data_IF_837528375678
#
_entry.id   IF_837528375678
#
_cell.length_a   1.000
_cell.length_b   1.000
_cell.length_c   1.000
_cell.angle_alpha   90.00
_cell.angle_beta   90.00
_cell.angle_gamma   90.00
#
_symmetry.space_group_name_H-M   'P 1'
#
loop_
_entity.id
_entity.type
_entity.pdbx_description
1 polymer ?
#
# COMPACT_ATOMS: atom_id res chain seq x y z
N UNK A 1 -48.52 14.31 46.30
CA UNK A 1 -48.07 13.73 45.88
C UNK A 1 -47.05 14.09 44.70
N UNK A 2 -45.92 13.83 45.03
CA UNK A 2 -44.95 14.25 44.31
C UNK A 2 -44.16 13.10 43.28
N UNK A 3 -44.53 13.56 42.35
CA UNK A 3 -43.64 12.37 40.76
C UNK A 3 -42.91 12.79 40.21
N UNK A 4 -41.58 12.28 41.14
CA UNK A 4 -40.34 12.29 40.66
C UNK A 4 -40.06 11.53 39.10
N UNK A 5 -39.92 12.41 37.68
CA UNK A 5 -39.53 11.80 36.58
C UNK A 5 -37.88 11.59 36.96
N UNK A 6 -37.86 10.59 37.09
CA UNK A 6 -36.86 9.91 36.28
C UNK A 6 -36.31 9.88 34.69
N UNK A 7 -35.55 11.24 34.99
CA UNK A 7 -35.08 11.36 33.29
C UNK A 7 -34.00 10.24 32.99
N UNK A 8 -33.88 8.83 32.74
CA UNK A 8 -33.12 7.83 32.13
C UNK A 8 -32.01 8.59 31.02
N UNK A 9 -31.21 8.86 31.71
CA UNK A 9 -29.53 9.22 30.77
C UNK A 9 -29.77 7.60 30.23
N UNK A 10 -30.13 7.54 28.65
CA UNK A 10 -29.55 6.75 27.95
C UNK A 10 -28.13 6.53 27.99
N UNK A 11 -27.53 5.95 28.40
CA UNK A 11 -26.03 5.43 28.12
C UNK A 11 -26.02 5.62 26.35
N UNK A 12 -25.55 6.50 25.97
CA UNK A 12 -25.36 6.54 24.54
C UNK A 12 -23.90 5.50 24.63
N UNK A 13 -24.48 4.05 24.27
CA UNK A 13 -23.28 2.80 23.90
C UNK A 13 -22.41 4.03 22.78
N UNK A 14 -21.05 4.20 23.25
CA UNK A 14 -20.14 4.98 22.23
C UNK A 14 -19.62 3.74 21.41
N UNK A 15 -20.28 3.95 19.77
CA UNK A 15 -19.65 2.95 19.13
C UNK A 15 -18.64 2.77 19.40
N UNK A 16 -18.16 1.70 19.64
CA UNK A 16 -16.98 1.18 19.56
C UNK A 16 -16.47 0.70 17.73
N UNK A 17 -15.57 1.36 17.07
CA UNK A 17 -15.34 1.29 15.60
C UNK A 17 -14.21 0.35 15.80
N UNK A 18 -13.07 -0.01 16.84
CA UNK A 18 -12.26 -0.63 16.50
C UNK A 18 -12.83 -1.90 17.32
N UNK A 19 -11.89 -3.06 15.74
CA UNK A 19 -11.72 -4.30 16.39
C UNK A 19 -11.53 -4.49 17.87
N UNK A 20 -11.96 -5.54 18.27
CA UNK A 20 -11.11 -6.41 19.77
C UNK A 20 -10.62 -7.41 19.18
N UNK A 21 -9.33 -7.68 20.03
CA UNK A 21 -8.26 -8.52 19.85
C UNK A 21 -8.79 -10.14 19.74
N UNK A 22 -8.48 -10.69 18.51
CA UNK A 22 -8.86 -12.10 18.20
C UNK A 22 -9.97 -11.47 17.13
N UNK A 23 -10.80 -10.92 16.95
CA UNK A 23 -11.63 -10.22 15.75
C UNK A 23 -10.77 -10.36 14.55
N UNK A 24 -12.06 -10.95 13.45
CA UNK A 24 -11.48 -10.65 11.92
C UNK A 24 -12.63 -9.94 11.57
N UNK A 25 -12.44 -8.75 10.99
CA UNK A 25 -12.84 -7.37 9.77
C UNK A 25 -12.29 -7.47 8.85
N UNK A 26 -13.12 -7.22 7.85
CA UNK A 26 -13.59 -7.25 6.67
C UNK A 26 -13.53 -5.88 6.05
N UNK A 27 -12.79 -5.80 5.03
CA UNK A 27 -12.75 -4.04 4.34
C UNK A 27 -13.10 -2.86 5.53
N UNK A 28 -12.98 -2.85 6.23
CA UNK A 28 -12.88 -1.94 7.74
C UNK A 28 -11.93 -0.65 7.10
N UNK A 29 -12.56 0.16 6.88
CA UNK A 29 -12.05 1.57 6.44
C UNK A 29 -12.33 2.36 7.61
N UNK A 30 -11.55 3.72 7.62
CA UNK A 30 -11.64 4.76 8.60
C UNK A 30 -12.63 5.68 8.06
N UNK A 31 -13.11 6.67 8.74
CA UNK A 31 -14.10 7.45 8.28
C UNK A 31 -14.30 8.52 7.16
N UNK A 32 -13.03 8.98 6.55
CA UNK A 32 -12.08 9.71 5.67
C UNK A 32 -12.69 9.01 4.64
N UNK A 33 -13.47 9.93 3.44
CA UNK A 33 -14.34 9.41 2.25
C UNK A 33 -13.37 9.43 1.13
N UNK A 34 -12.30 9.07 1.32
CA UNK A 34 -10.87 9.23 0.39
C UNK A 34 -10.12 8.56 -0.02
N UNK A 35 -8.88 8.84 -0.71
CA UNK A 35 -7.89 8.20 -0.82
C UNK A 35 -7.02 7.61 0.66
N UNK A 36 -7.67 8.58 1.65
CA UNK A 36 -6.69 8.87 2.73
C UNK A 36 -7.28 7.99 3.68
N UNK A 37 -8.55 6.98 3.67
CA UNK A 37 -9.11 6.32 4.58
C UNK A 37 -8.16 5.17 5.34
N UNK A 38 -8.09 5.30 6.39
CA UNK A 38 -6.85 4.46 7.31
C UNK A 38 -7.35 3.26 7.33
N UNK A 39 -6.46 1.92 6.93
CA UNK A 39 -6.39 0.33 7.01
C UNK A 39 -6.02 0.37 8.75
N UNK A 40 -6.07 -0.99 8.95
CA UNK A 40 -5.89 -2.07 9.77
C UNK A 40 -6.46 -0.97 11.41
N UNK A 41 -7.64 -0.20 11.37
CA UNK A 41 -7.71 0.25 12.77
C UNK A 41 -7.85 -0.76 13.92
N UNK A 42 -6.98 0.23 15.24
CA UNK A 42 -6.38 -0.10 16.48
C UNK A 42 -5.70 -0.80 16.16
N UNK A 43 -5.00 -0.81 14.99
CA UNK A 43 -3.35 -1.18 15.07
C UNK A 43 -2.37 -0.16 15.41
N UNK A 44 -1.77 -0.59 16.39
CA UNK A 44 -0.24 0.37 16.95
C UNK A 44 0.93 1.11 15.19
N UNK A 45 0.09 2.20 15.32
CA UNK A 45 1.24 2.71 14.41
C UNK A 45 -0.23 3.19 13.16
N UNK A 46 1.05 3.74 11.45
CA UNK A 46 -0.13 4.40 10.90
C UNK A 46 -0.38 3.53 9.81
N UNK A 47 -1.56 3.67 9.53
CA UNK A 47 -2.30 2.53 8.58
C UNK A 47 -2.16 1.29 8.96
N UNK A 48 -1.97 0.49 8.12
CA UNK A 48 -1.50 -1.33 8.83
C UNK A 48 0.18 -0.85 9.05
N UNK A 49 0.65 -1.15 10.07
CA UNK A 49 2.40 -0.88 10.50
C UNK A 49 3.02 -1.93 9.82
N UNK A 50 4.18 -1.82 9.06
CA UNK A 50 5.36 -2.77 8.98
C UNK A 50 5.13 -4.10 10.32
N UNK A 51 5.14 -3.80 10.92
CA UNK A 51 4.91 -5.16 12.15
C UNK A 51 3.82 -5.88 11.82
N UNK A 52 2.57 -5.41 11.45
CA UNK A 52 1.92 -6.57 10.81
C UNK A 52 2.66 -7.67 10.06
N UNK A 53 1.82 -8.96 10.59
CA UNK A 53 1.83 -10.24 9.33
C UNK A 53 1.15 -9.83 8.18
N UNK A 54 1.29 -9.75 6.43
CA UNK A 54 0.93 -9.60 5.53
C UNK A 54 0.90 -11.35 4.74
N UNK A 55 -0.07 -11.64 4.51
CA UNK A 55 -0.65 -12.75 3.51
C UNK A 55 -1.63 -11.94 2.92
N UNK A 56 -1.18 -13.29 1.37
CA UNK A 56 -2.07 -12.55 0.40
C UNK A 56 -3.10 -14.31 -0.20
N UNK A 57 -4.31 -14.19 -0.33
CA UNK A 57 -5.04 -15.40 -0.78
C UNK A 57 -5.84 -14.91 -1.61
N UNK A 58 -6.51 -15.50 -2.48
CA UNK A 58 -7.40 -15.67 -3.61
C UNK A 58 -8.91 -16.14 -2.68
N UNK A 59 -10.05 -15.52 -3.36
CA UNK A 59 -11.04 -15.83 -3.12
C UNK A 59 -11.86 -16.56 -4.33
N UNK A 60 -12.55 -17.65 -4.06
CA UNK A 60 -13.60 -17.63 -5.44
C UNK A 60 -14.51 -16.57 -5.71
N UNK A 61 -14.49 -15.87 -6.81
CA UNK A 61 -15.56 -15.08 -7.04
C UNK A 61 -16.89 -15.29 -8.39
N UNK A 62 -16.70 -16.91 -8.92
CA UNK A 62 -17.75 -17.41 -9.59
C UNK A 62 -17.15 -17.30 -11.25
N UNK A 63 -17.32 -17.67 -11.84
CA UNK A 63 -17.17 -17.42 -13.34
C UNK A 63 -15.89 -18.22 -13.74
N UNK A 64 -15.55 -18.65 -13.15
CA UNK A 64 -13.49 -18.85 -13.22
C UNK A 64 -12.92 -17.66 -12.82
N UNK A 65 -13.11 -16.23 -12.27
CA UNK A 65 -12.97 -15.31 -11.51
C UNK A 65 -12.39 -15.64 -10.30
N UNK A 66 -11.65 -14.75 -9.90
CA UNK A 66 -11.06 -14.80 -8.15
C UNK A 66 -10.88 -12.72 -7.77
N UNK A 67 -10.77 -13.03 -6.29
CA UNK A 67 -10.73 -12.09 -5.77
C UNK A 67 -9.41 -12.14 -5.18
N UNK A 68 -8.54 -11.09 -4.64
CA UNK A 68 -7.78 -11.16 -4.29
C UNK A 68 -7.99 -10.48 -2.25
N UNK A 69 -7.83 -10.83 -1.63
CA UNK A 69 -7.84 -10.86 -0.28
C UNK A 69 -6.27 -10.56 0.17
N UNK A 70 -6.28 -9.29 0.81
CA UNK A 70 -4.72 -9.03 1.60
C UNK A 70 -5.26 -9.83 3.08
N UNK A 71 -4.54 -10.34 3.64
CA UNK A 71 -5.04 -10.62 4.78
C UNK A 71 -3.68 -9.81 5.53
N UNK A 72 -3.74 -8.91 6.68
CA UNK A 72 -3.25 -8.09 7.97
C UNK A 72 -3.14 -8.65 9.34
N UNK A 73 -2.88 -9.74 9.63
CA UNK A 73 -2.76 -10.00 11.08
C UNK A 73 -2.03 -8.85 11.70
N UNK A 74 -2.19 -8.14 12.94
CA UNK A 74 -1.84 -7.09 13.46
C UNK A 74 -1.84 -6.70 14.64
N UNK A 75 -1.23 -7.13 15.60
CA UNK A 75 -0.80 -6.50 17.45
C UNK A 75 -1.51 -5.03 17.53
N UNK A 76 -2.32 -5.22 18.44
CA UNK A 76 -2.79 -4.34 19.41
C UNK A 76 -2.75 -3.65 20.51
N UNK A 77 -3.32 -2.51 21.31
CA UNK A 77 -2.93 -2.39 22.00
C UNK A 77 -4.59 -1.69 22.57
N UNK A 78 -4.59 -1.60 23.86
CA UNK A 78 -6.08 -0.72 24.25
C UNK A 78 -5.97 1.16 23.67
N UNK A 79 -4.66 1.60 24.26
CA UNK A 79 -4.71 2.61 23.72
C UNK A 79 -4.39 2.96 22.60
N UNK A 80 -3.87 2.29 21.49
CA UNK A 80 -4.15 2.48 19.94
C UNK A 80 -5.42 2.41 19.38
N UNK A 81 -6.45 1.11 20.41
CA UNK A 81 -8.21 1.31 19.76
C UNK A 81 -8.75 2.18 20.30
N UNK A 82 -8.50 2.81 21.56
CA UNK A 82 -9.18 3.80 22.09
C UNK A 82 -8.58 5.26 21.08
N UNK A 83 -7.48 5.62 20.91
CA UNK A 83 -6.70 6.80 20.00
C UNK A 83 -7.77 6.64 18.58
N UNK A 84 -8.17 5.13 17.71
CA UNK A 84 -8.42 5.47 16.84
C UNK A 84 -9.86 5.54 16.65
N UNK A 85 -11.30 5.21 18.01
CA UNK A 85 -12.04 4.80 18.30
C UNK A 85 -12.23 6.35 18.55
N UNK A 86 -11.21 7.66 18.97
CA UNK A 86 -11.30 8.66 19.26
C UNK A 86 -11.34 9.78 18.14
N UNK A 87 -10.16 9.46 17.14
CA UNK A 87 -10.25 9.70 15.62
C UNK A 87 -11.45 9.34 15.15
N UNK A 88 -12.50 8.51 14.87
CA UNK A 88 -13.49 8.20 14.29
C UNK A 88 -14.38 8.98 14.22
N UNK A 89 -15.08 9.20 15.80
CA UNK A 89 -15.69 9.94 16.46
C UNK A 89 -15.53 11.38 16.28
N UNK A 90 -14.31 11.94 16.57
CA UNK A 90 -13.70 13.38 16.27
C UNK A 90 -14.64 13.39 14.91
N UNK A 91 -14.22 12.79 13.70
CA UNK A 91 -14.42 13.27 12.66
C UNK A 91 -15.25 13.37 11.97
N UNK A 92 -16.31 11.97 12.40
CA UNK A 92 -18.14 12.76 12.78
C UNK A 92 -18.59 13.50 13.35
N UNK A 93 -18.25 13.99 14.17
CA UNK A 93 -18.86 14.81 15.05
C UNK A 93 -18.08 16.30 14.89
N UNK A 94 -17.27 16.41 14.69
CA UNK A 94 -16.74 17.78 14.97
C UNK A 94 -16.91 18.26 13.24
N UNK A 95 -16.90 19.76 13.32
CA UNK A 95 -16.53 20.57 11.85
C UNK A 95 -15.69 20.42 11.08
N UNK A 96 -15.21 21.04 10.23
CA UNK A 96 -14.55 21.17 9.34
C UNK A 96 -13.39 22.11 10.01
N UNK A 97 -11.84 22.12 10.14
CA UNK A 97 -11.36 22.98 11.11
C UNK A 97 -11.00 22.69 12.48
N UNK A 98 -11.49 21.50 13.22
CA UNK A 98 -11.41 20.88 14.15
C UNK A 98 -9.72 19.90 13.93
N UNK A 99 -8.87 20.24 14.77
CA UNK A 99 -7.77 19.24 14.94
C UNK A 99 -7.70 17.83 15.56
N UNK A 100 -8.53 17.20 14.85
CA UNK A 100 -8.60 15.65 15.80
C UNK A 100 -7.35 14.77 15.94
N UNK A 101 -6.62 15.21 14.96
CA UNK A 101 -5.12 14.58 15.56
C UNK A 101 -4.43 14.88 17.06
N UNK A 102 -4.48 15.98 16.58
CA UNK A 102 -4.24 16.79 18.08
C UNK A 102 -4.61 16.43 19.56
N UNK A 103 -5.72 16.82 19.07
CA UNK A 103 -6.79 16.33 20.27
C UNK A 103 -6.76 14.93 20.97
N UNK A 104 -6.65 13.67 20.20
CA UNK A 104 -6.63 12.32 20.05
C UNK A 104 -5.65 11.77 20.60
N UNK A 105 -4.69 12.32 19.82
CA UNK A 105 -2.91 12.54 20.68
C UNK A 105 -2.97 12.59 22.03
N UNK A 106 -3.35 14.15 22.32
CA UNK A 106 -3.22 14.44 24.13
C UNK A 106 -3.54 13.74 24.38
N UNK A 107 -5.26 13.07 24.53
CA UNK A 107 -6.01 12.21 25.14
C UNK A 107 -5.71 11.19 25.68
N UNK A 108 -4.77 10.47 24.64
CA UNK A 108 -3.89 9.16 25.08
C UNK A 108 -3.05 9.37 25.80
N UNK A 109 -1.77 10.43 24.86
CA UNK A 109 -0.78 10.96 26.30
C UNK A 109 -1.01 11.05 27.57
N UNK A 110 -2.19 11.36 27.81
CA UNK A 110 -2.99 12.12 28.84
C UNK A 110 -3.17 10.72 30.16
N UNK A 111 -3.73 9.81 29.26
CA UNK A 111 -4.39 8.54 29.96
C UNK A 111 -2.58 7.65 30.41
N UNK A 112 -1.76 6.77 29.33
CA UNK A 112 -0.92 6.35 29.31
C UNK A 112 0.32 7.17 29.28
N UNK A 113 1.54 6.15 29.90
CA UNK A 113 2.59 6.54 30.02
C UNK A 113 3.54 6.97 28.61
N UNK A 114 3.77 8.70 28.40
CA UNK A 114 4.46 8.66 27.21
C UNK A 114 5.55 7.22 26.60
N UNK A 115 6.27 7.02 27.31
CA UNK A 115 7.75 6.04 26.63
C UNK A 115 6.21 5.13 26.04
N UNK A 116 5.63 4.55 26.73
CA UNK A 116 4.95 3.77 26.13
C UNK A 116 4.14 3.85 24.88
N UNK A 117 3.25 5.07 25.11
CA UNK A 117 2.73 5.67 23.34
C UNK A 117 3.60 6.10 22.43
N UNK A 118 4.70 6.57 22.46
CA UNK A 118 5.81 6.36 21.62
C UNK A 118 6.03 5.10 20.93
N UNK A 119 6.58 4.35 21.67
CA UNK A 119 6.72 2.97 21.34
C UNK A 119 4.85 2.54 20.34
N UNK A 120 4.29 2.22 21.38
CA UNK A 120 3.04 1.94 20.28
C UNK A 120 2.56 2.79 19.20
N UNK A 121 2.99 3.80 19.08
CA UNK A 121 3.19 4.56 17.68
C UNK A 121 4.11 4.18 16.65
N UNK A 122 4.69 3.42 16.76
CA UNK A 122 5.90 3.39 16.41
C UNK A 122 5.57 1.13 15.93
N UNK A 123 4.59 0.83 16.35
CA UNK A 123 3.90 -0.45 16.29
C UNK A 123 4.84 -1.22 17.28
N UNK A 124 5.40 -0.87 18.05
CA UNK A 124 6.09 -1.76 19.20
C UNK A 124 5.39 -2.48 19.95
N UNK A 125 5.72 -3.54 20.57
CA UNK A 125 4.73 -4.80 21.67
C UNK A 125 5.47 -4.23 22.66
N UNK A 126 4.94 -5.49 23.83
CA UNK A 126 4.49 -6.55 23.81
C UNK A 126 2.74 -6.26 23.63
N UNK A 127 1.81 -6.74 22.62
CA UNK A 127 0.84 -6.55 22.13
C UNK A 127 0.03 -7.21 23.53
N UNK A 128 -1.35 -6.51 23.98
CA UNK A 128 -2.45 -6.70 25.10
C UNK A 128 -2.90 -8.30 24.66
N UNK A 129 -2.97 -8.56 23.35
CA UNK A 129 -4.07 -9.89 22.87
C UNK A 129 -3.89 -10.51 22.05
N UNK A 130 -4.50 -11.39 21.46
CA UNK A 130 -4.49 -12.12 20.10
C UNK A 130 -4.34 -11.02 19.07
N UNK A 131 -3.58 -11.06 17.95
CA UNK A 131 -3.80 -10.35 16.45
C UNK A 131 -4.73 -10.00 16.54
N UNK A 132 -5.64 -8.89 15.74
CA UNK A 132 -6.71 -8.84 14.72
C UNK A 132 -6.59 -8.92 13.56
N UNK A 133 -7.18 -9.61 12.94
CA UNK A 133 -6.91 -9.91 11.38
C UNK A 133 -8.15 -9.30 10.33
N UNK A 134 -7.16 -8.31 9.64
CA UNK A 134 -7.82 -7.69 8.87
C UNK A 134 -7.97 -8.22 7.54
N UNK A 135 -8.83 -7.97 6.81
CA UNK A 135 -8.72 -8.56 5.46
C UNK A 135 -9.85 -7.50 4.58
N UNK A 136 -8.72 -7.26 3.34
CA UNK A 136 -8.98 -6.55 2.26
C UNK A 136 -9.26 -6.90 0.91
N UNK A 137 -10.55 -6.80 0.25
CA UNK A 137 -10.55 -6.91 -1.06
C UNK A 137 -10.70 -5.97 -1.82
N UNK A 138 -9.99 -4.62 -1.44
CA UNK A 138 -10.32 -3.10 -1.40
C UNK A 138 -9.28 -2.89 -1.29
N UNK A 139 -8.47 -1.53 -1.51
CA UNK A 139 -7.37 -0.59 -0.72
C UNK A 139 -8.01 0.91 -0.23
N UNK A 140 -9.33 0.79 -0.55
CA UNK A 140 -9.85 2.23 -0.50
C UNK A 140 -11.60 1.87 -0.11
N UNK A 141 -12.68 2.09 0.29
CA UNK A 141 -13.44 2.07 0.37
C UNK A 141 -14.59 2.33 -0.59
N UNK A 142 -14.42 3.00 -1.49
CA UNK A 142 -14.63 3.28 -2.64
C UNK A 142 -13.84 2.53 -3.62
N UNK A 143 -13.09 2.10 -3.39
CA UNK A 143 -12.05 1.39 -4.46
C UNK A 143 -12.72 0.07 -5.02
N UNK A 144 -12.71 -0.41 -6.46
CA UNK A 144 -13.41 -1.32 -6.91
C UNK A 144 -12.51 -2.63 -6.74
N UNK A 145 -13.36 -3.53 -6.60
CA UNK A 145 -12.22 -4.79 -6.35
C UNK A 145 -11.62 -5.35 -7.59
N UNK A 146 -10.34 -5.44 -7.26
CA UNK A 146 -9.42 -6.27 -8.17
C UNK A 146 -9.88 -7.77 -8.43
N UNK A 147 -10.26 -8.06 -9.95
CA UNK A 147 -10.80 -9.35 -10.56
C UNK A 147 -9.56 -10.44 -11.48
N UNK A 148 -9.32 -11.59 -11.02
CA UNK A 148 -8.16 -12.55 -10.89
C UNK A 148 -8.75 -13.52 -12.14
N UNK A 149 -8.26 -14.24 -12.76
CA UNK A 149 -8.27 -15.54 -13.11
C UNK A 149 -7.28 -16.50 -13.11
N UNK A 150 -6.60 -17.57 -13.20
CA UNK A 150 -5.85 -18.37 -13.70
C UNK A 150 -5.18 -18.60 -15.09
N UNK A 151 -3.94 -18.56 -14.83
CA UNK A 151 -3.31 -18.22 -16.56
C UNK A 151 -3.64 -19.50 -17.49
N UNK A 152 -3.47 -19.23 -18.42
CA UNK A 152 -3.93 -20.39 -19.61
C UNK A 152 -3.92 -21.09 -19.40
N UNK A 153 -3.72 -22.64 -19.89
CA UNK A 153 -3.53 -23.67 -19.26
C UNK A 153 -3.74 -23.97 -18.09
N UNK A 154 -4.03 -23.38 -16.53
CA UNK A 154 -4.23 -23.50 -14.97
C UNK A 154 -5.76 -23.77 -15.55
N UNK A 155 -5.91 -24.79 -14.18
CA UNK A 155 -7.54 -24.46 -14.06
C UNK A 155 -7.70 -24.04 -12.35
N UNK A 156 -8.95 -23.58 -12.35
CA UNK A 156 -9.17 -22.80 -10.65
C UNK A 156 -9.98 -24.06 -10.10
N UNK A 157 -9.54 -24.12 -9.29
CA UNK A 157 -10.17 -25.00 -7.86
C UNK A 157 -10.43 -24.03 -6.19
N UNK A 158 -12.07 -24.13 -5.80
CA UNK A 158 -12.04 -23.47 -5.35
C UNK A 158 -12.63 -24.72 -3.80
N UNK A 159 -11.63 -24.31 -2.42
CA UNK A 159 -11.78 -25.34 -1.53
C UNK A 159 -12.21 -24.58 -0.32
N UNK A 160 -13.03 -24.23 0.19
CA UNK A 160 -13.59 -23.58 1.56
C UNK A 160 -14.01 -22.20 1.27
N UNK A 161 -13.89 -21.82 -0.18
CA UNK A 161 -13.97 -20.08 -0.67
C UNK A 161 -12.51 -20.05 -1.07
N UNK A 162 -11.58 -20.67 -0.86
CA UNK A 162 -10.63 -20.13 -1.37
C UNK A 162 -10.21 -20.63 -2.94
N UNK A 163 -9.63 -19.47 -4.06
CA UNK A 163 -9.36 -19.95 -4.96
C UNK A 163 -7.75 -20.50 -5.05
N UNK A 164 -7.50 -21.87 -5.52
CA UNK A 164 -6.36 -21.83 -6.43
C UNK A 164 -6.01 -22.31 -8.04
N UNK A 165 -5.35 -21.84 -8.48
CA UNK A 165 -4.83 -22.33 -9.82
C UNK A 165 -3.68 -23.42 -9.93
N UNK A 166 -3.80 -24.22 -10.31
CA UNK A 166 -3.14 -25.20 -10.71
C UNK A 166 -2.80 -25.41 -12.27
N UNK A 167 -1.47 -25.67 -12.95
CA UNK A 167 -1.22 -26.38 -13.80
C UNK A 167 -0.34 -27.18 -14.06
N UNK A 168 -0.92 -28.54 -14.42
CA UNK A 168 0.10 -30.04 -14.08
C UNK A 168 0.30 -30.33 -12.91
N UNK A 169 -0.91 -29.90 -11.80
CA UNK A 169 -0.63 -30.25 -10.56
C UNK A 169 0.52 -29.58 -9.80
N UNK A 170 0.85 -28.44 -10.04
CA UNK A 170 1.52 -27.31 -9.44
C UNK A 170 0.70 -26.11 -9.44
N UNK A 171 0.86 -25.66 -8.31
CA UNK A 171 0.36 -24.24 -7.79
C UNK A 171 0.69 -23.43 -8.98
N UNK A 172 0.44 -22.26 -9.38
CA UNK A 172 0.58 -21.43 -10.05
C UNK A 172 -0.29 -20.02 -9.68
N UNK A 173 0.47 -18.85 -9.66
CA UNK A 173 -0.18 -18.07 -9.11
C UNK A 173 -1.24 -17.15 -10.36
N UNK A 174 -2.25 -16.37 -9.49
CA UNK A 174 -3.50 -16.09 -10.60
C UNK A 174 -2.86 -14.75 -11.29
N UNK A 175 -3.40 -14.04 -12.48
CA UNK A 175 -3.30 -12.73 -13.54
C UNK A 175 -4.70 -12.02 -13.42
N UNK A 176 -4.30 -11.13 -12.96
CA UNK A 176 -5.35 -9.45 -12.88
C UNK A 176 -6.17 -9.49 -14.30
N UNK A 177 -7.11 -9.19 -14.61
CA UNK A 177 -8.12 -9.34 -15.33
C UNK A 177 -8.83 -7.80 -15.74
N UNK A 178 -9.16 -7.12 -14.62
CA UNK A 178 -9.54 -5.90 -14.52
C UNK A 178 -10.57 -5.56 -13.35
N UNK A 179 -10.69 -4.50 -12.97
CA UNK A 179 -11.72 -4.39 -12.13
C UNK A 179 -13.32 -4.37 -11.77
N UNK A 180 -13.67 -4.83 -10.95
CA UNK A 180 -15.16 -4.94 -10.97
C UNK A 180 -15.70 -3.66 -10.98
N UNK A 181 -17.54 -3.91 -11.74
CA UNK A 181 -18.25 -2.46 -11.45
C UNK A 181 -17.27 -0.93 -11.96
N UNK A 182 -16.24 -1.08 -12.79
CA UNK A 182 -15.94 0.38 -13.44
C UNK A 182 -16.85 0.89 -13.76
N UNK A 183 -17.35 2.17 -13.12
CA UNK A 183 -18.20 3.32 -13.12
C UNK A 183 -18.14 3.84 -14.79
N UNK A 184 -18.98 3.76 -15.30
CA UNK A 184 -19.18 4.48 -16.73
C UNK A 184 -18.08 5.78 -16.93
N UNK A 185 -17.11 5.62 -17.83
CA UNK A 185 -16.01 6.73 -17.51
C UNK A 185 -14.82 6.37 -17.16
N UNK A 186 -14.77 5.44 -16.90
CA UNK A 186 -13.29 4.78 -15.99
C UNK A 186 -12.52 4.13 -17.04
N UNK A 187 -10.91 4.08 -17.10
CA UNK A 187 -10.18 3.27 -18.05
C UNK A 187 -10.80 1.90 -17.80
N UNK A 188 -10.43 0.91 -18.90
CA UNK A 188 -10.92 -0.60 -18.92
C UNK A 188 -9.71 -1.28 -19.58
N UNK A 189 -9.68 -2.41 -18.91
CA UNK A 189 -8.07 -3.40 -19.44
C UNK A 189 -8.74 -4.11 -19.58
N UNK A 190 -8.17 -4.93 -20.55
CA UNK A 190 -8.52 -6.29 -21.12
C UNK A 190 -7.14 -6.82 -21.36
N UNK A 191 -7.59 -8.08 -22.06
CA UNK A 191 -6.31 -8.89 -22.67
C UNK A 191 -4.48 -8.67 -21.88
N UNK A 192 -5.05 -8.67 -20.62
CA UNK A 192 -4.11 -7.87 -19.65
C UNK A 192 -3.04 -9.77 -19.67
N UNK A 193 -1.82 -9.30 -19.37
CA UNK A 193 -0.33 -10.37 -19.81
C UNK A 193 0.48 -9.54 -18.71
N UNK A 194 1.00 -10.63 -17.56
CA UNK A 194 2.11 -10.21 -17.29
C UNK A 194 3.49 -11.05 -17.64
N UNK A 195 4.70 -11.32 -17.37
CA UNK A 195 5.63 -11.85 -17.68
C UNK A 195 7.27 -11.34 -18.22
N UNK A 196 7.72 -12.27 -18.64
CA UNK A 196 8.99 -12.30 -19.31
C UNK A 196 8.59 -11.58 -20.91
N UNK A 197 9.39 -10.72 -20.95
CA UNK A 197 9.25 -9.71 -22.49
C UNK A 197 10.47 -9.59 -23.29
N UNK A 198 9.55 -10.29 -24.61
CA UNK A 198 10.77 -10.53 -25.50
C UNK A 198 11.14 -9.32 -26.03
N UNK A 199 12.06 -9.36 -26.84
CA UNK A 199 13.25 -8.34 -27.70
C UNK A 199 13.25 -8.68 -29.18
N UNK A 200 12.48 -7.26 -29.84
CA UNK A 200 12.61 -7.44 -31.23
C UNK A 200 14.03 -6.61 -31.24
N UNK A 201 15.35 -7.46 -31.66
CA UNK A 201 16.71 -6.31 -31.95
C UNK A 201 16.81 -5.83 -30.58
N UNK A 202 17.10 -4.99 -30.45
CA UNK A 202 17.23 -4.13 -28.22
C UNK A 202 16.01 -3.74 -27.53
N UNK A 203 14.81 -4.17 -28.41
CA UNK A 203 13.98 -3.04 -27.74
C UNK A 203 12.64 -4.19 -27.65
N UNK A 204 12.23 -3.64 -25.83
CA UNK A 204 11.39 -4.48 -26.12
C UNK A 204 10.20 -4.30 -26.59
N UNK A 205 9.24 -5.52 -27.19
CA UNK A 205 8.54 -5.58 -28.40
C UNK A 205 7.08 -6.51 -27.25
N UNK A 206 6.56 -7.00 -26.54
CA UNK A 206 6.03 -8.13 -25.88
C UNK A 206 5.93 -8.51 -25.00
N UNK A 207 5.31 -9.22 -24.21
CA UNK A 207 5.19 -10.06 -23.05
C UNK A 207 5.13 -11.56 -24.38
N UNK A 208 6.25 -12.20 -23.97
CA UNK A 208 6.00 -13.84 -24.54
C UNK A 208 5.94 -14.30 -24.02
N UNK A 209 6.13 -14.75 -22.63
CA UNK A 209 5.93 -15.33 -21.67
C UNK A 209 4.90 -15.26 -20.79
N UNK A 210 3.94 -15.39 -20.54
CA UNK A 210 3.13 -15.27 -19.32
C UNK A 210 3.45 -16.12 -18.13
N UNK A 211 3.59 -15.38 -16.72
CA UNK A 211 3.80 -15.47 -15.50
C UNK A 211 4.38 -14.61 -14.91
N UNK A 212 4.13 -14.78 -13.39
CA UNK A 212 4.43 -13.56 -12.52
C UNK A 212 6.13 -13.95 -11.74
N UNK A 213 6.16 -15.35 -12.03
CA UNK A 213 7.35 -15.58 -11.19
C UNK A 213 8.62 -15.49 -12.50
N UNK A 214 9.54 -14.88 -11.94
CA UNK A 214 10.74 -14.40 -13.51
C UNK A 214 12.05 -14.53 -12.97
N UNK A 215 12.80 -15.34 -13.50
CA UNK A 215 14.02 -15.77 -13.14
C UNK A 215 15.13 -14.71 -14.06
N UNK A 216 15.68 -14.04 -12.77
CA UNK A 216 16.75 -13.07 -13.32
C UNK A 216 18.10 -14.03 -14.03
N UNK A 217 18.23 -14.33 -14.97
CA UNK A 217 19.13 -14.24 -15.58
C UNK A 217 20.20 -13.82 -16.32
N UNK A 218 19.80 -12.72 -16.60
CA UNK A 218 20.86 -11.51 -17.65
C UNK A 218 20.92 -11.99 -19.14
N UNK A 219 20.60 -12.94 -19.56
CA UNK A 219 19.69 -12.98 -20.66
C UNK A 219 20.13 -11.96 -21.97
N UNK A 220 19.82 -10.33 -21.50
CA UNK A 220 19.65 -9.16 -22.21
C UNK A 220 20.83 -8.48 -21.71
N UNK A 221 21.19 -7.14 -22.41
CA UNK A 221 21.81 -6.49 -22.43
C UNK A 221 20.80 -4.90 -22.11
N UNK A 222 21.04 -4.04 -20.92
CA UNK A 222 20.43 -2.76 -20.69
C UNK A 222 21.50 -2.01 -20.13
N UNK A 223 21.06 -0.41 -21.09
CA UNK A 223 21.77 0.14 -20.97
C UNK A 223 21.54 1.14 -19.68
N UNK A 224 22.97 1.82 -19.07
CA UNK A 224 22.76 2.58 -17.38
C UNK A 224 23.75 3.54 -17.74
N UNK A 225 23.47 4.31 -16.98
CA UNK A 225 24.16 5.80 -17.31
C UNK A 225 26.22 5.56 -17.08
N UNK A 226 26.40 4.48 -16.55
CA UNK A 226 28.23 3.64 -16.29
C UNK A 226 27.81 2.50 -17.21
N UNK A 227 27.33 2.27 -18.99
CA UNK A 227 27.39 1.30 -19.73
C UNK A 227 26.08 0.46 -20.14
N UNK A 228 26.71 -0.34 -20.56
CA UNK A 228 25.80 -1.71 -20.75
C UNK A 228 26.06 -2.94 -19.73
N UNK A 229 25.11 -3.16 -19.21
CA UNK A 229 25.11 -4.45 -18.01
C UNK A 229 23.70 -5.37 -18.06
N UNK A 230 23.95 -7.29 -18.11
CA UNK A 230 23.46 -7.94 -18.21
C UNK A 230 22.36 -7.44 -17.29
N UNK A 231 20.85 -8.00 -18.16
CA UNK A 231 19.64 -7.69 -17.27
C UNK A 231 18.75 -8.97 -17.75
N UNK A 232 17.51 -8.85 -16.89
CA UNK A 232 16.20 -9.78 -17.58
C UNK A 232 15.02 -8.74 -17.54
N UNK A 233 14.61 -8.65 -18.60
CA UNK A 233 13.45 -8.02 -19.01
C UNK A 233 12.18 -8.49 -18.78
N UNK A 234 10.92 -8.37 -18.01
CA UNK A 234 10.05 -8.50 -17.65
C UNK A 234 8.94 -7.36 -17.55
N UNK A 235 7.69 -7.31 -17.53
CA UNK A 235 6.93 -6.29 -17.73
C UNK A 235 5.00 -6.94 -17.98
N UNK A 236 4.47 -6.08 -18.18
CA UNK A 236 3.12 -6.48 -18.65
C UNK A 236 2.58 -5.33 -19.70
N UNK A 237 1.37 -5.88 -20.40
CA UNK A 237 0.81 -5.53 -21.44
C UNK A 237 -0.66 -5.79 -21.32
N UNK A 238 -1.22 -4.48 -21.96
CA UNK A 238 -2.49 -4.88 -21.91
C UNK A 238 -3.67 -4.14 -22.99
N UNK A 239 -4.31 -3.99 -23.19
CA UNK A 239 -5.20 -3.43 -24.12
C UNK A 239 -6.15 -2.25 -23.18
N UNK A 240 -6.13 -1.12 -23.87
CA UNK A 240 -6.63 -0.84 -22.79
C UNK A 240 -8.02 0.23 -23.51
N UNK A 241 -9.14 1.01 -22.94
CA UNK A 241 -10.08 1.57 -23.56
C UNK A 241 -10.69 2.74 -22.37
N UNK A 242 -11.44 3.85 -22.82
CA UNK A 242 -11.86 5.03 -22.01
C UNK A 242 -10.83 5.81 -21.29
N UNK A 243 -9.95 5.75 -21.60
CA UNK A 243 -8.44 6.25 -20.91
C UNK A 243 -8.93 8.01 -21.20
N UNK A 244 -8.20 8.45 -20.74
CA UNK A 244 -8.36 10.18 -20.37
C UNK A 244 -7.05 10.67 -21.58
N UNK A 245 -7.44 11.21 -23.17
CA UNK A 245 -6.45 11.72 -23.93
C UNK A 245 -5.39 12.75 -22.77
N UNK A 246 -4.40 12.14 -23.20
CA UNK A 246 -2.93 13.26 -22.52
C UNK A 246 -2.56 12.83 -20.78
N UNK A 247 -3.42 12.05 -20.70
CA UNK A 247 -2.82 11.48 -18.97
C UNK A 247 -2.38 10.52 -18.22
N UNK A 248 -1.20 10.20 -18.24
CA UNK A 248 -0.20 8.89 -18.24
C UNK A 248 -1.08 8.08 -17.15
N UNK A 249 -0.57 7.11 -17.11
CA UNK A 249 -0.62 5.99 -15.90
C UNK A 249 0.73 6.36 -15.12
N UNK A 250 0.38 6.54 -13.70
CA UNK A 250 1.06 6.23 -12.53
C UNK A 250 1.53 5.24 -12.05
N UNK A 251 2.66 4.90 -11.75
CA UNK A 251 3.00 3.28 -11.66
C UNK A 251 3.50 3.31 -10.75
N UNK A 252 3.88 3.28 -9.38
CA UNK A 252 4.27 2.20 -8.45
C UNK A 252 4.98 1.23 -8.37
N UNK A 253 5.93 0.53 -7.22
CA UNK A 253 6.33 -1.08 -7.02
C UNK A 253 6.94 -0.62 -5.71
N UNK A 254 6.21 -1.69 -5.28
CA UNK A 254 6.73 -2.09 -3.59
C UNK A 254 7.35 -3.41 -3.27
N UNK A 255 8.72 -3.73 -3.30
CA UNK A 255 9.42 -4.86 -3.38
C UNK A 255 10.80 -5.36 -3.18
N UNK A 256 11.41 -4.65 -2.77
CA UNK A 256 13.07 -4.66 -2.79
C UNK A 256 13.52 -4.39 -1.23
N UNK A 257 12.85 -3.96 -0.65
CA UNK A 257 13.56 -3.95 0.79
C UNK A 257 12.22 -2.88 1.76
N UNK A 258 12.09 -3.28 2.81
CA UNK A 258 11.20 -2.73 3.67
C UNK A 258 11.61 -1.40 3.61
N UNK A 259 11.66 -0.05 4.52
CA UNK A 259 12.47 1.13 5.01
C UNK A 259 12.65 2.00 4.00
N UNK A 260 12.02 2.83 3.04
CA UNK A 260 11.67 3.95 2.95
C UNK A 260 11.51 5.10 3.92
N UNK A 261 10.13 4.63 3.87
CA UNK A 261 8.91 5.51 4.96
C UNK A 261 9.05 5.12 6.09
N UNK A 262 9.44 4.31 7.18
CA UNK A 262 9.36 3.48 8.03
C UNK A 262 10.79 4.03 8.54
N UNK A 263 11.86 3.64 7.91
CA UNK A 263 12.45 3.90 8.03
C UNK A 263 13.26 5.21 8.98
N UNK A 264 12.62 5.92 8.01
CA UNK A 264 13.31 7.80 7.86
C UNK A 264 12.54 8.18 8.82
N UNK A 265 11.17 7.91 9.24
CA UNK A 265 10.13 8.62 10.19
C UNK A 265 10.82 7.81 11.37
N UNK A 266 11.16 6.50 11.75
CA UNK A 266 11.74 5.39 13.21
C UNK A 266 12.89 6.28 13.27
N UNK A 267 13.80 7.27 12.51
CA UNK A 267 15.05 7.32 12.88
C UNK A 267 14.91 8.77 13.42
N UNK A 268 13.87 9.66 12.71
CA UNK A 268 13.49 10.87 13.00
C UNK A 268 12.97 10.52 14.83
N UNK A 269 11.94 9.69 14.84
CA UNK A 269 11.62 9.53 16.21
C UNK A 269 12.60 9.16 17.11
N UNK A 270 13.66 8.56 16.72
CA UNK A 270 14.82 7.95 17.50
C UNK A 270 16.04 8.78 17.80
N UNK A 271 15.46 10.00 17.34
CA UNK A 271 16.59 11.01 17.13
C UNK A 271 16.24 11.61 18.03
N UNK A 272 15.15 11.92 18.04
CA UNK A 272 14.58 12.89 19.55
C UNK A 272 14.21 12.29 21.38
N UNK A 273 15.46 13.07 22.01
CA UNK A 273 15.36 12.81 23.53
C UNK A 273 13.72 12.28 23.98
N UNK A 274 13.89 11.72 25.27
CA UNK A 274 12.59 11.33 25.67
C UNK A 274 12.59 12.63 26.56
N UNK A 275 13.05 13.15 26.96
CA UNK A 275 12.94 14.11 27.38
C UNK A 275 11.81 15.68 26.82
N UNK A 276 11.98 15.79 25.44
CA UNK A 276 11.85 16.18 24.58
C UNK A 276 10.10 15.78 24.29
N UNK A 277 9.71 14.84 24.45
CA UNK A 277 8.80 14.27 24.10
C UNK A 277 7.24 14.14 25.15
N UNK A 278 7.83 14.91 26.11
CA UNK A 278 6.50 15.26 27.50
C UNK A 278 6.21 16.74 27.02
N UNK A 279 6.50 17.36 26.30
CA UNK A 279 6.26 18.77 25.72
C UNK A 279 5.44 18.95 24.80
N UNK A 280 4.15 19.55 24.64
CA UNK A 280 2.94 19.87 23.58
C UNK A 280 3.61 20.11 22.13
N UNK A 281 4.93 20.59 22.22
CA UNK A 281 5.46 21.26 21.23
C UNK A 281 5.41 20.11 20.38
N UNK A 282 6.20 19.23 20.48
CA UNK A 282 6.06 17.38 19.64
C UNK A 282 5.27 17.21 18.69
N UNK A 283 3.96 16.84 19.87
CA UNK A 283 2.51 16.51 18.94
C UNK A 283 2.24 17.79 17.95
N UNK A 284 2.54 18.65 18.06
CA UNK A 284 2.14 19.59 17.02
C UNK A 284 3.48 19.35 15.86
N UNK A 285 4.30 18.93 16.09
CA UNK A 285 5.63 19.11 14.66
C UNK A 285 5.41 17.43 14.09
N UNK A 286 4.63 16.49 14.71
CA UNK A 286 4.04 15.24 14.65
C UNK A 286 2.40 15.59 13.43
N UNK A 287 1.86 16.38 14.03
CA UNK A 287 0.48 16.29 13.56
C UNK A 287 1.26 17.49 12.07
N UNK A 288 1.84 18.45 12.35
CA UNK A 288 2.72 19.25 11.11
C UNK A 288 3.24 18.07 9.57
N UNK A 289 3.73 17.39 10.03
CA UNK A 289 4.62 15.82 9.05
C UNK A 289 2.95 15.15 8.42
N UNK A 290 2.27 14.80 9.48
CA UNK A 290 1.09 13.73 8.87
C UNK A 290 0.19 14.28 8.06
N UNK A 291 -0.35 15.92 8.33
CA UNK A 291 -1.09 16.96 7.56
C UNK A 291 -0.50 17.16 6.12
N UNK A 292 0.93 17.45 6.15
CA UNK A 292 1.44 17.48 4.95
C UNK A 292 1.51 15.76 3.77
N UNK A 293 1.77 14.79 4.44
CA UNK A 293 1.70 13.42 3.76
C UNK A 293 -0.14 13.40 3.89
N UNK A 294 -0.79 13.86 4.79
CA UNK A 294 -2.28 13.98 4.12
C UNK A 294 -2.50 14.50 3.22
N UNK A 295 -2.13 15.35 2.37
CA UNK A 295 -2.13 16.16 1.33
C UNK A 295 -1.80 15.32 -0.15
N UNK A 296 -1.19 13.89 0.26
CA UNK A 296 -1.18 13.14 -0.77
C UNK A 296 0.43 13.84 -1.30
N UNK A 297 1.43 14.15 -0.79
CA UNK A 297 2.33 14.46 -1.35
C UNK A 297 3.33 13.40 -1.11
N UNK A 298 4.15 12.60 -1.58
CA UNK A 298 5.46 11.81 -1.11
C UNK A 298 6.32 12.44 -0.12
N UNK A 299 6.85 11.27 1.00
CA UNK A 299 7.99 11.66 1.47
C UNK A 299 9.21 12.87 0.73
N UNK A 300 9.16 12.31 -0.57
CA UNK A 300 10.68 12.70 -1.00
C UNK A 300 10.11 14.12 -1.66
N UNK A 301 8.98 14.20 -1.72
CA UNK A 301 8.20 15.68 -2.05
C UNK A 301 8.21 16.46 -0.74
N UNK A 302 7.99 16.06 0.48
CA UNK A 302 7.61 16.34 1.39
C UNK A 302 9.57 17.10 2.08
N UNK A 303 10.11 16.25 1.68
CA UNK A 303 11.58 16.31 2.18
C UNK A 303 12.35 17.02 1.15
N UNK A 304 12.17 17.34 -0.21
CA UNK A 304 12.31 17.95 -1.54
C UNK A 304 12.03 19.58 -1.11
N UNK A 305 11.22 19.82 -0.21
CA UNK A 305 10.98 21.32 0.57
C UNK A 305 11.54 21.78 1.72
N UNK A 306 12.02 20.97 2.22
CA UNK A 306 12.56 20.94 3.82
C UNK A 306 13.94 20.24 3.76
N UNK A 307 14.57 21.46 4.09
CA UNK A 307 15.99 21.07 4.55
C UNK A 307 15.68 21.14 5.83
N UNK A 308 16.45 19.71 6.19
CA UNK A 308 16.90 19.31 8.27
C UNK A 308 18.06 19.73 7.96
N UNK A 309 18.55 20.44 8.99
CA UNK A 309 19.87 20.59 9.22
C UNK A 309 19.96 20.00 10.86
N UNK A 310 20.59 18.79 10.92
CA UNK A 310 20.21 18.22 12.24
C UNK A 310 21.42 18.82 13.04
N UNK A 311 21.95 18.38 14.51
CA UNK A 311 22.05 19.14 15.36
C UNK A 311 23.72 19.31 15.41
N UNK A 312 24.77 17.86 14.45
CA UNK A 312 25.88 18.05 14.12
C UNK A 312 25.93 18.40 13.04
N UNK A 313 24.79 19.41 12.18
CA UNK A 313 25.45 20.48 11.14
C UNK A 313 24.98 19.66 10.09
N UNK A 314 24.36 18.53 9.61
CA UNK A 314 24.23 17.98 8.19
C UNK A 314 22.91 18.39 7.79
N UNK A 315 23.22 18.44 6.48
CA UNK A 315 22.10 18.86 5.73
C UNK A 315 21.38 17.90 4.86
N UNK A 316 20.17 17.72 5.44
CA UNK A 316 19.33 16.67 4.41
C UNK A 316 18.49 17.34 3.41
N UNK A 317 18.22 16.55 1.98
CA UNK A 317 17.89 17.36 0.90
C UNK A 317 18.06 18.18 0.25
N UNK A 318 18.00 17.80 -1.19
CA UNK A 318 18.42 18.68 -2.25
C UNK A 318 19.53 18.59 -3.45
N UNK A 319 18.72 17.45 -4.29
CA UNK A 319 18.95 17.90 -5.53
C UNK A 319 17.95 16.74 -6.83
N UNK A 320 17.16 17.33 -7.53
CA UNK A 320 16.68 16.97 -8.71
C UNK A 320 17.24 16.20 -9.68
N UNK A 321 17.68 14.94 -9.61
CA UNK A 321 18.43 14.48 -10.50
C UNK A 321 17.92 14.45 -12.22
N UNK A 322 18.26 14.80 -13.11
CA UNK A 322 18.11 14.95 -14.79
C UNK A 322 18.17 13.93 -15.01
N UNK A 323 17.56 13.08 -16.02
CA UNK A 323 16.90 11.76 -16.62
C UNK A 323 18.18 11.78 -17.83
N UNK A 324 19.47 10.53 -17.06
CA UNK A 324 20.09 9.67 -18.06
C UNK A 324 19.42 8.42 -18.16
N UNK A 325 18.53 7.76 -18.65
CA UNK A 325 17.71 6.67 -18.22
C UNK A 325 17.17 6.47 -16.77
N UNK A 326 16.38 5.75 -16.26
CA UNK A 326 15.29 5.47 -15.51
C UNK A 326 16.47 4.03 -14.72
N UNK A 327 16.53 4.04 -12.89
CA UNK A 327 17.16 3.01 -12.64
C UNK A 327 16.44 1.88 -13.02
N UNK A 328 16.94 0.69 -12.70
CA UNK A 328 15.58 -0.41 -12.40
C UNK A 328 14.57 -0.79 -11.99
N UNK A 329 13.89 -1.05 -12.32
CA UNK A 329 12.25 -0.74 -12.16
C UNK A 329 11.71 -0.58 -13.06
N UNK A 330 10.15 0.04 -12.10
CA UNK A 330 8.65 0.63 -13.16
C UNK A 330 9.17 1.95 -13.16
N UNK A 331 8.74 2.17 -14.71
CA UNK A 331 8.39 3.69 -14.65
C UNK A 331 7.41 4.18 -13.90
N UNK A 332 7.85 5.18 -13.63
CA UNK A 332 6.81 6.31 -12.85
C UNK A 332 5.67 6.70 -13.49
N UNK A 333 5.69 6.55 -14.92
CA UNK A 333 4.86 7.46 -15.82
C UNK A 333 4.77 6.46 -16.90
N UNK A 334 3.75 6.08 -17.54
CA UNK A 334 3.04 5.47 -18.81
C UNK A 334 2.59 6.36 -19.73
N UNK A 335 3.00 6.87 -20.57
CA UNK A 335 2.39 7.42 -21.80
C UNK A 335 1.21 6.49 -22.20
N UNK A 336 0.03 7.18 -22.35
CA UNK A 336 -0.90 6.62 -23.17
C UNK A 336 -1.74 7.09 -24.82
N UNK A 337 -1.42 6.80 -25.80
CA UNK A 337 -1.01 6.88 -26.73
C UNK A 337 -2.69 7.80 -27.68
N UNK A 338 -3.43 7.64 -26.77
CA UNK A 338 -5.38 7.69 -27.18
C UNK A 338 -6.23 7.36 -25.57
N UNK A 339 -7.58 7.17 -25.82
CA UNK A 339 -8.50 7.37 -25.18
C UNK A 339 -8.77 5.14 -25.55
N UNK A 340 -7.88 4.64 -26.64
CA UNK A 340 -8.09 3.35 -26.79
C UNK A 340 -6.67 3.06 -27.08
N UNK A 341 -6.16 2.02 -26.38
CA UNK A 341 -4.81 1.25 -27.81
C UNK A 341 -4.05 0.02 -26.77
N UNK A 342 -3.04 -0.35 -27.53
CA UNK A 342 -2.13 -1.50 -26.48
C UNK A 342 -1.14 -0.38 -25.59
N UNK A 343 -0.67 -0.97 -24.43
CA UNK A 343 0.12 -0.56 -23.63
C UNK A 343 1.10 -1.79 -23.53
N UNK A 344 2.74 -1.63 -23.32
CA UNK A 344 3.40 -2.80 -22.79
C UNK A 344 4.07 -1.63 -21.98
N UNK A 345 4.60 -2.12 -20.61
CA UNK A 345 5.14 -1.25 -19.83
C UNK A 345 6.27 -2.39 -19.04
N UNK A 346 7.51 -1.96 -20.06
CA UNK A 346 8.84 -2.87 -19.87
C UNK A 346 9.60 -2.53 -18.54
N UNK A 347 10.02 -3.71 -18.01
CA UNK A 347 10.66 -3.25 -16.78
C UNK A 347 12.24 -4.24 -16.52
N UNK A 348 13.20 -3.98 -16.31
CA UNK A 348 14.39 -4.87 -16.33
C UNK A 348 14.62 -4.73 -14.72
N UNK A 349 15.75 -5.68 -14.72
CA UNK A 349 16.38 -6.27 -13.41
C UNK A 349 17.84 -6.44 -13.69
N UNK A 350 18.91 -6.26 -12.78
CA UNK A 350 19.99 -6.11 -13.17
C UNK A 350 20.35 -7.62 -13.07
N UNK A 351 21.77 -8.23 -13.62
CA UNK A 351 22.17 -9.69 -12.95
C UNK A 351 23.15 -9.22 -11.97
N UNK A 352 22.67 -9.99 -11.11
CA UNK A 352 23.39 -9.69 -9.49
C UNK A 352 23.38 -8.71 -8.60
N UNK A 353 22.29 -7.89 -8.92
CA UNK A 353 21.82 -7.26 -7.99
C UNK A 353 21.26 -7.61 -6.39
N UNK A 354 21.07 -8.99 -6.38
CA UNK A 354 21.01 -9.78 -5.32
C UNK A 354 21.67 -10.81 -5.48
N UNK A 355 21.89 -11.46 -4.02
CA UNK A 355 22.97 -12.86 -4.18
C UNK A 355 21.80 -14.03 -4.54
N UNK A 356 21.85 -15.09 -5.40
CA UNK A 356 21.83 -15.97 -5.62
C UNK A 356 20.78 -16.82 -4.89
N UNK A 357 19.60 -17.19 -5.27
CA UNK A 357 18.97 -18.41 -4.47
C UNK A 357 18.31 -17.07 -3.68
N UNK A 358 17.83 -15.90 -3.37
CA UNK A 358 17.30 -14.91 -2.94
C UNK A 358 15.54 -15.00 -4.21
N UNK A 359 14.88 -14.54 -3.47
CA UNK A 359 13.88 -14.19 -3.73
C UNK A 359 12.97 -13.10 -3.81
N UNK A 360 12.68 -12.16 -4.49
CA UNK A 360 11.87 -10.38 -4.09
C UNK A 360 10.52 -10.47 -5.00
N UNK A 361 9.81 -9.21 -4.08
CA UNK A 361 8.22 -9.73 -4.71
C UNK A 361 7.86 -7.98 -5.07
N UNK A 362 7.32 -7.90 -6.13
CA UNK A 362 7.69 -6.49 -6.21
C UNK A 362 6.01 -6.67 -6.63
N UNK A 363 5.42 -5.51 -5.99
CA UNK A 363 3.86 -5.29 -6.31
C UNK A 363 3.61 -3.50 -6.74
N UNK A 364 3.34 -4.27 -8.19
CA UNK A 364 2.69 -3.02 -8.86
C UNK A 364 1.51 -2.50 -8.84
N UNK A 365 1.28 -1.75 -8.77
CA UNK A 365 0.12 -0.61 -9.10
C UNK A 365 -0.01 0.54 -10.06
N UNK A 366 -1.08 0.54 -11.33
CA UNK A 366 -1.00 1.68 -11.78
C UNK A 366 -1.89 2.31 -11.61
N UNK A 367 -2.13 3.85 -11.44
CA UNK A 367 -3.00 4.74 -11.52
C UNK A 367 -3.49 5.52 -13.05
N UNK A 368 -4.77 6.04 -13.06
CA UNK A 368 -4.88 6.98 -13.85
C UNK A 368 -6.42 7.60 -12.99
N UNK A 369 -5.46 8.77 -12.86
CA UNK A 369 -6.60 10.20 -12.21
C UNK A 369 -6.84 9.48 -10.52
N UNK A 370 -5.73 8.81 -10.45
CA UNK A 370 -5.41 8.51 -8.94
C UNK A 370 -6.79 6.81 -8.44
N UNK A 371 -7.08 6.88 -9.90
CA UNK A 371 -8.12 5.27 -9.54
C UNK A 371 -7.24 3.79 -10.26
N UNK A 372 -7.16 3.04 -9.70
CA UNK A 372 -6.56 2.07 -9.95
C UNK A 372 -6.91 1.44 -11.03
N UNK A 373 -5.85 1.27 -12.33
CA UNK A 373 -6.00 0.44 -13.75
C UNK A 373 -5.23 -0.61 -13.57
N UNK A 374 -4.19 -1.11 -12.68
CA UNK A 374 -3.50 -2.29 -12.80
C UNK A 374 -3.03 -2.90 -11.91
N UNK A 375 -3.04 -3.84 -11.22
CA UNK A 375 -2.20 -4.15 -10.00
C UNK A 375 -1.48 -5.64 -10.62
N UNK A 376 -0.75 -5.98 -10.71
CA UNK A 376 -0.02 -6.98 -10.38
C UNK A 376 1.14 -7.24 -9.51
N UNK A 377 1.70 -8.35 -9.47
CA UNK A 377 2.64 -9.26 -8.77
C UNK A 377 3.77 -9.99 -9.27
N UNK A 378 5.04 -9.58 -9.72
CA UNK A 378 6.15 -10.16 -9.79
C UNK A 378 7.29 -10.74 -8.80
N UNK A 379 7.53 -12.39 -8.98
CA UNK A 379 8.44 -12.93 -7.93
C UNK A 379 9.68 -12.79 -9.06
N UNK A 380 11.01 -12.08 -8.56
CA UNK A 380 11.86 -12.46 -9.20
C UNK A 380 12.92 -13.31 -8.45
N UNK A 381 13.55 -14.20 -9.16
CA UNK A 381 14.47 -15.34 -8.48
C UNK A 381 15.77 -15.55 -9.13
N UNK A 382 16.70 -14.86 -8.48
CA UNK A 382 17.96 -14.72 -8.58
C UNK A 382 19.22 -15.91 -8.58
#
# INVERSE_FOLDING_TARGET
MIVFLMAGLSSLASAQWAASPGDTVRNAFGPQKNASAPMCRGACGMDCPSSCEQDVNFECAGNGKMRRVLSLSCGTHKACREHDDCLDRCSQEQGAGYDCQAYCHTDVMGQYPPEQAVSWAAGGGPYDGEPIQFEYTRQRPDDPEAIYRCPDGAEQTCIAGLALCQAKGRSVDPVFVAYEGGAGGTMRVANFRSGGVCLEGAEPSSVCRAGVAIPVKGEAQCRQAGGSSRCSWYGFEFDYSNAIPGEPLYCSSSGAEGDFLGGVVTKVIESVNADSAANSEFGELLSGLQQELGKGKSLDQVFSGITITTADGQTLGGEQAKPEFAAPGVPQEVALAGSSGHVLVPIFELQGAQPRGTRAEHYIRCLQQGRPVVETTFVLQY
#
